data_IF_422997238106
#
_entry.id   IF_422997238106
#
_cell.length_a   1.000
_cell.length_b   1.000
_cell.length_c   1.000
_cell.angle_alpha   90.00
_cell.angle_beta   90.00
_cell.angle_gamma   90.00
#
_symmetry.space_group_name_H-M   'P 1'
#
loop_
_entity.id
_entity.type
_entity.pdbx_description
1 polymer ?
#
# COMPACT_ATOMS: atom_id res chain seq x y z
N UNK A 1 -2.88 -17.24 -21.04
CA UNK A 1 -1.58 -16.30 -20.81
C UNK A 1 -1.97 -16.13 -19.45
N UNK A 2 -0.84 -16.30 -18.65
CA UNK A 2 -0.37 -15.88 -17.31
C UNK A 2 -0.01 -14.59 -16.97
N UNK A 3 -0.84 -13.59 -16.92
CA UNK A 3 -0.50 -12.65 -16.31
C UNK A 3 0.30 -12.34 -15.27
N UNK A 4 2.15 -12.29 -15.85
CA UNK A 4 2.86 -11.78 -14.34
C UNK A 4 2.50 -10.13 -13.62
N UNK A 5 2.33 -10.13 -12.23
CA UNK A 5 2.07 -9.63 -11.54
C UNK A 5 2.90 -8.84 -9.83
N UNK A 6 3.63 -8.39 -9.64
CA UNK A 6 4.53 -8.19 -8.92
C UNK A 6 3.72 -7.08 -7.76
N UNK A 7 3.39 -7.25 -6.21
CA UNK A 7 2.33 -6.35 -5.45
C UNK A 7 3.48 -6.13 -4.27
N UNK A 8 3.63 -4.87 -4.24
CA UNK A 8 4.24 -4.36 -2.42
C UNK A 8 3.27 -3.92 -2.12
N UNK A 9 3.13 -4.39 -0.40
CA UNK A 9 2.58 -3.65 0.28
C UNK A 9 2.99 -2.61 1.27
N UNK A 10 3.41 -1.50 1.75
CA UNK A 10 3.75 -1.61 2.92
C UNK A 10 2.21 -0.66 3.81
N UNK A 11 2.65 -1.09 5.31
CA UNK A 11 1.33 -0.08 6.19
C UNK A 11 2.30 0.16 7.28
N UNK A 12 1.88 0.92 7.74
CA UNK A 12 2.42 2.26 9.41
C UNK A 12 1.07 2.55 9.44
N UNK A 13 1.45 2.30 11.41
CA UNK A 13 0.09 2.21 11.99
C UNK A 13 0.90 3.77 13.68
N UNK A 14 0.36 4.78 14.22
CA UNK A 14 0.58 5.07 15.11
C UNK A 14 -0.93 5.18 16.09
N UNK A 15 -0.49 5.88 17.55
CA UNK A 15 -1.56 6.38 18.27
C UNK A 15 -0.88 7.32 18.84
N UNK A 16 -2.33 8.79 18.40
CA UNK A 16 -2.23 10.27 18.53
C UNK A 16 -2.30 10.58 20.11
N UNK A 17 -2.58 9.82 20.99
CA UNK A 17 -2.06 9.91 22.06
C UNK A 17 -0.90 9.67 22.93
N UNK A 18 -0.38 8.18 22.64
CA UNK A 18 1.21 7.58 23.15
C UNK A 18 2.05 8.12 22.64
N UNK A 19 2.47 8.17 21.22
CA UNK A 19 3.39 8.33 20.15
C UNK A 19 3.31 10.18 19.28
N UNK A 20 2.02 10.87 19.42
CA UNK A 20 1.45 12.04 18.62
C UNK A 20 1.20 11.57 17.32
N UNK A 21 2.15 12.41 16.61
CA UNK A 21 1.86 11.96 15.30
C UNK A 21 2.69 10.90 14.47
N UNK A 22 3.51 10.55 15.00
CA UNK A 22 4.57 9.35 14.74
C UNK A 22 4.26 8.27 14.34
N UNK A 23 4.64 7.40 12.98
CA UNK A 23 4.29 5.71 13.20
C UNK A 23 5.42 5.34 13.63
N UNK A 24 4.28 4.39 15.12
CA UNK A 24 5.12 3.39 15.87
C UNK A 24 4.81 1.89 15.49
N UNK A 25 4.22 1.19 15.04
CA UNK A 25 3.62 0.16 14.45
C UNK A 25 4.05 -0.32 12.74
N UNK A 26 4.62 -0.97 12.45
CA UNK A 26 5.60 -0.95 11.63
C UNK A 26 5.13 -2.52 10.59
N UNK A 27 4.89 -2.66 9.18
CA UNK A 27 4.81 -3.94 8.43
C UNK A 27 3.52 -4.62 8.54
N UNK A 28 2.92 -5.40 7.79
CA UNK A 28 1.85 -5.94 7.50
C UNK A 28 0.51 -6.01 8.52
N UNK A 29 1.17 -5.97 9.59
CA UNK A 29 0.02 -6.16 10.96
C UNK A 29 -0.12 -4.85 11.54
N UNK A 30 0.53 -4.09 10.78
CA UNK A 30 0.43 -2.49 12.00
C UNK A 30 -1.10 -2.11 11.68
N UNK A 31 -1.52 -2.71 11.16
CA UNK A 31 -2.98 -1.83 11.18
C UNK A 31 -4.14 -2.76 12.34
N UNK A 32 -3.73 -4.20 12.15
CA UNK A 32 -4.34 -4.75 13.53
C UNK A 32 -3.87 -4.26 14.92
N UNK A 33 -2.95 -4.08 15.03
CA UNK A 33 -2.15 -3.51 16.13
C UNK A 33 -2.33 -2.15 16.93
N UNK A 34 -3.10 -1.40 15.90
CA UNK A 34 -3.46 -0.10 16.17
C UNK A 34 -5.04 -0.25 16.57
N UNK A 35 -5.70 -1.45 15.94
CA UNK A 35 -7.07 -1.34 16.28
C UNK A 35 -6.96 -2.33 17.58
N UNK A 36 -6.49 -3.43 17.88
CA UNK A 36 -6.31 -3.25 19.30
C UNK A 36 -6.07 -2.77 20.24
N UNK A 37 -4.84 -1.32 20.15
CA UNK A 37 -4.21 -0.81 20.97
C UNK A 37 -5.67 -0.10 21.21
N UNK A 38 -6.88 0.96 20.39
CA UNK A 38 -7.72 1.16 20.67
C UNK A 38 -8.97 0.66 21.23
N UNK A 39 -9.14 -0.85 21.10
CA UNK A 39 -10.01 -1.31 21.86
C UNK A 39 -9.56 -1.07 23.63
N UNK A 40 -7.96 -1.39 23.30
CA UNK A 40 -7.53 -1.57 25.26
C UNK A 40 -7.42 -0.88 25.78
N UNK A 41 -7.43 0.85 24.76
CA UNK A 41 -7.24 1.79 25.59
C UNK A 41 -8.26 2.92 25.57
N UNK A 42 -8.92 2.91 24.80
CA UNK A 42 -9.82 3.86 23.54
C UNK A 42 -8.90 5.16 22.96
N UNK A 43 -8.11 5.48 23.21
CA UNK A 43 -6.63 6.32 22.39
C UNK A 43 -7.21 5.98 20.76
N UNK A 44 -7.51 7.43 20.56
CA UNK A 44 -7.27 7.81 18.59
C UNK A 44 -6.15 6.83 18.33
N UNK A 45 -6.27 5.96 17.89
CA UNK A 45 -5.27 4.98 16.30
C UNK A 45 -5.87 5.66 15.16
N UNK A 46 -4.59 5.60 13.93
CA UNK A 46 -4.51 5.76 13.04
C UNK A 46 -3.47 4.48 12.02
N UNK A 47 -4.37 4.45 10.61
CA UNK A 47 -3.08 3.63 9.64
C UNK A 47 -3.45 4.13 8.53
N UNK A 48 -1.68 3.97 8.02
CA UNK A 48 -2.12 3.88 6.61
C UNK A 48 -0.92 2.71 5.34
N UNK A 49 -1.62 3.19 4.31
CA UNK A 49 -1.54 1.61 3.81
C UNK A 49 -1.13 2.14 2.12
N UNK A 50 -0.05 2.11 1.93
CA UNK A 50 0.60 2.23 0.28
C UNK A 50 0.42 0.72 -0.76
N UNK A 51 0.21 0.72 -1.37
CA UNK A 51 -0.09 -0.72 -2.67
C UNK A 51 0.42 -0.23 -3.72
N UNK A 52 1.44 -0.68 -4.23
CA UNK A 52 1.99 -0.55 -5.35
C UNK A 52 1.69 -2.21 -6.30
N UNK A 53 1.00 -2.13 -7.28
CA UNK A 53 1.08 -3.33 -8.01
C UNK A 53 1.64 -3.06 -9.28
N UNK A 54 2.73 -3.88 -9.99
CA UNK A 54 3.38 -3.96 -11.39
C UNK A 54 2.96 -4.87 -12.22
N UNK A 55 2.35 -4.60 -13.23
CA UNK A 55 2.42 -6.13 -14.38
C UNK A 55 3.49 -6.08 -15.53
N UNK A 56 3.43 -7.16 -16.23
CA UNK A 56 4.34 -7.53 -17.11
C UNK A 56 5.84 -8.45 -16.54
N UNK A 57 6.44 -7.92 -17.86
CA UNK A 57 8.11 -8.08 -17.20
C UNK A 57 8.92 -6.86 -17.88
N UNK A 58 9.66 -6.57 -17.12
CA UNK A 58 10.57 -5.00 -17.79
C UNK A 58 11.05 -5.10 -19.24
N UNK A 59 11.06 -6.47 -19.80
CA UNK A 59 11.79 -7.42 -20.76
C UNK A 59 10.57 -7.15 -22.23
N UNK A 60 9.49 -6.61 -21.92
CA UNK A 60 8.67 -6.52 -22.61
C UNK A 60 8.98 -5.16 -23.84
N UNK A 61 8.67 -5.70 -25.01
CA UNK A 61 9.39 -4.72 -26.85
C UNK A 61 8.08 -3.86 -26.06
N UNK A 62 8.47 -2.20 -26.73
CA UNK A 62 7.71 -1.48 -26.93
C UNK A 62 6.78 -1.43 -27.31
N UNK A 63 6.00 -1.52 -26.75
CA UNK A 63 4.13 -1.62 -27.70
C UNK A 63 3.72 0.05 -28.03
N UNK A 64 3.32 0.12 -29.70
CA UNK A 64 2.93 1.77 -30.17
C UNK A 64 1.61 1.92 -28.94
N UNK A 65 1.36 2.95 -28.40
CA UNK A 65 0.72 3.33 -27.68
C UNK A 65 -1.03 2.84 -28.05
N UNK A 66 -1.39 2.47 -27.10
CA UNK A 66 -2.99 1.98 -27.37
C UNK A 66 -4.17 2.81 -28.27
N UNK A 67 -3.86 4.05 -27.77
CA UNK A 67 -4.58 5.57 -28.10
C UNK A 67 -3.53 6.58 -28.93
N UNK A 68 -2.08 5.67 -29.64
CA UNK A 68 -1.82 6.00 -31.16
C UNK A 68 -2.94 6.16 -31.99
N UNK A 69 -3.01 7.80 -32.28
CA UNK A 69 -4.72 7.45 -34.03
C UNK A 69 -3.86 6.81 -34.60
N UNK A 70 -4.61 5.89 -35.22
CA UNK A 70 -4.12 5.15 -36.51
C UNK A 70 -4.19 6.70 -37.65
N UNK A 71 -3.86 7.25 -38.70
CA UNK A 71 -4.10 8.13 -39.35
C UNK A 71 -4.83 6.94 -40.71
N UNK A 72 -6.32 7.77 -40.88
CA UNK A 72 -7.33 7.27 -41.58
C UNK A 72 -6.41 6.76 -43.09
#
# INVERSE_FOLDING_TARGET
MTRTAETIRTVRAGCTVCHGLAAHWLGRNAAGVAARHHDATGHRTWAEQSLRTVYGADSAPPHPDLFAEVPA
#
